data_IF_039702863805
#
_entry.id   IF_039702863805
#
_cell.length_a   1.000
_cell.length_b   1.000
_cell.length_c   1.000
_cell.angle_alpha   90.00
_cell.angle_beta   90.00
_cell.angle_gamma   90.00
#
_symmetry.space_group_name_H-M   'P 1'
#
loop_
_entity.id
_entity.type
_entity.pdbx_description
1 polymer ?
#
# COMPACT_ATOMS: atom_id res chain seq x y z
N UNK A 1 -10.58 4.85 18.93
CA UNK A 1 -11.72 4.31 19.39
C UNK A 1 -11.75 2.45 19.23
N UNK A 2 -12.38 2.00 19.61
CA UNK A 2 -12.39 0.55 19.10
C UNK A 2 -12.25 -0.04 20.55
N UNK A 3 -12.66 -1.46 20.62
CA UNK A 3 -12.30 -2.81 21.45
C UNK A 3 -13.12 -3.80 21.50
N UNK A 4 -12.42 -5.18 21.39
CA UNK A 4 -13.50 -6.54 21.15
C UNK A 4 -14.63 -6.05 21.95
N UNK A 5 -14.84 -5.61 23.23
CA UNK A 5 -16.52 -5.72 23.90
C UNK A 5 -16.87 -4.54 22.48
N UNK A 6 -16.54 -4.26 21.46
CA UNK A 6 -17.60 -3.28 20.74
C UNK A 6 -17.65 -4.44 19.29
N UNK A 7 -16.91 -5.39 19.28
CA UNK A 7 -16.44 -6.00 18.14
C UNK A 7 -15.66 -5.42 17.04
N UNK A 8 -14.91 -4.51 17.38
CA UNK A 8 -13.96 -3.09 16.29
C UNK A 8 -12.45 -3.22 17.08
N UNK A 9 -11.64 -3.48 16.03
CA UNK A 9 -10.50 -3.09 16.06
C UNK A 9 -10.10 -1.82 16.71
N UNK A 10 -8.60 -1.82 17.41
CA UNK A 10 -8.64 -0.62 18.11
C UNK A 10 -8.18 0.20 16.96
N UNK A 11 -9.45 1.44 16.95
CA UNK A 11 -8.80 2.51 15.30
C UNK A 11 -8.38 3.78 16.31
N UNK A 12 -7.06 4.46 15.30
CA UNK A 12 -6.95 5.70 15.42
C UNK A 12 -7.90 6.70 15.33
N UNK A 13 -8.54 7.81 16.02
CA UNK A 13 -9.97 8.00 15.72
C UNK A 13 -9.55 9.47 15.67
N UNK A 14 -8.73 10.30 16.35
CA UNK A 14 -7.66 11.60 16.06
C UNK A 14 -6.22 11.74 16.71
N UNK A 15 -5.79 12.53 15.58
CA UNK A 15 -4.21 12.55 16.00
C UNK A 15 -4.13 14.33 16.16
N UNK A 16 -3.58 14.36 17.53
CA UNK A 16 -3.37 15.87 17.95
C UNK A 16 -1.98 16.52 17.56
N UNK A 17 -2.41 17.67 16.84
CA UNK A 17 -1.28 18.14 16.05
C UNK A 17 0.27 18.98 17.13
N UNK A 18 1.40 18.28 16.83
CA UNK A 18 2.36 18.89 17.55
C UNK A 18 3.01 17.64 18.63
N UNK A 19 1.93 16.35 18.63
CA UNK A 19 2.75 15.57 19.90
C UNK A 19 3.26 14.37 18.70
N UNK A 20 3.80 13.41 19.47
CA UNK A 20 4.90 12.58 18.78
C UNK A 20 3.92 11.94 17.38
N UNK A 21 2.62 11.53 17.98
CA UNK A 21 2.03 10.71 16.71
C UNK A 21 2.06 11.12 15.24
N UNK A 22 1.44 13.22 15.27
CA UNK A 22 1.58 13.54 14.44
C UNK A 22 3.21 14.25 13.88
N UNK A 23 3.93 14.23 14.37
CA UNK A 23 5.14 13.86 14.26
C UNK A 23 6.09 12.96 13.40
N UNK A 24 5.20 11.99 13.76
CA UNK A 24 5.91 10.81 12.92
C UNK A 24 5.32 10.58 11.55
N UNK A 25 4.03 11.39 11.18
CA UNK A 25 3.63 11.16 9.66
C UNK A 25 3.25 9.51 9.34
N UNK A 26 3.47 8.53 9.99
CA UNK A 26 3.10 7.58 9.54
C UNK A 26 1.57 6.66 10.29
N UNK A 27 1.30 7.66 10.82
CA UNK A 27 -0.45 7.09 11.54
C UNK A 27 -1.09 8.35 10.72
N UNK A 28 -2.45 7.51 10.52
CA UNK A 28 -3.47 8.35 9.81
C UNK A 28 -4.80 8.02 10.63
N UNK A 29 -5.73 8.81 10.86
CA UNK A 29 -6.97 8.49 11.37
C UNK A 29 -7.56 7.69 10.17
N UNK A 30 -7.97 6.74 11.44
CA UNK A 30 -8.74 5.83 10.85
C UNK A 30 -8.01 4.39 10.87
N UNK A 31 -6.23 4.59 10.96
CA UNK A 31 -6.23 2.90 11.05
C UNK A 31 -6.21 2.54 12.20
N UNK A 32 -6.08 1.05 12.19
CA UNK A 32 -6.17 -0.19 13.02
C UNK A 32 -5.07 -0.24 13.49
N UNK A 33 -4.58 -0.21 14.74
CA UNK A 33 -3.60 -0.39 16.17
C UNK A 33 -3.86 -2.19 16.04
N UNK A 34 -3.06 -2.80 15.22
CA UNK A 34 -2.59 -4.48 15.58
C UNK A 34 -1.90 -4.61 17.08
N UNK A 35 -0.48 -4.03 17.02
CA UNK A 35 0.05 -4.31 18.63
C UNK A 35 0.86 -2.88 18.83
N UNK A 36 1.44 -2.75 19.77
CA UNK A 36 1.77 -1.55 20.74
C UNK A 36 3.00 -2.30 21.36
N UNK A 37 4.66 -2.00 20.91
CA UNK A 37 5.77 -3.12 21.27
C UNK A 37 5.61 -4.34 21.55
N UNK A 38 5.51 -5.24 20.63
CA UNK A 38 5.20 -6.52 20.51
C UNK A 38 4.26 -7.16 21.41
N UNK A 39 3.28 -6.20 22.05
CA UNK A 39 1.66 -6.30 22.51
C UNK A 39 0.64 -6.65 21.77
N UNK A 40 0.34 -7.88 21.49
CA UNK A 40 -0.73 -7.98 20.30
C UNK A 40 -2.55 -7.42 21.16
N UNK A 41 -2.58 -6.81 20.23
CA UNK A 41 -3.48 -5.53 20.95
C UNK A 41 -5.33 -5.57 19.92
N UNK A 42 -5.10 -7.04 19.00
CA UNK A 42 -6.25 -7.68 17.95
C UNK A 42 -7.56 -7.78 18.81
N UNK A 43 -7.29 -8.51 20.09
CA UNK A 43 -7.53 -8.68 20.47
C UNK A 43 -7.99 -8.65 21.95
N UNK A 44 -7.67 -7.06 22.08
CA UNK A 44 -7.90 -6.29 23.34
C UNK A 44 -8.72 -5.40 23.72
N UNK A 45 -9.23 -5.40 24.98
CA UNK A 45 -10.75 -4.52 25.26
C UNK A 45 -9.63 -2.99 24.80
N UNK A 46 -10.65 -2.21 24.85
CA UNK A 46 -10.21 -0.58 25.22
C UNK A 46 -9.72 -0.39 25.94
N UNK A 47 -9.65 -0.73 27.52
CA UNK A 47 -9.14 -0.44 28.61
C UNK A 47 -7.50 -0.84 28.56
N UNK A 48 -7.83 -1.95 28.12
CA UNK A 48 -5.66 -2.45 27.77
C UNK A 48 -5.03 -2.34 27.14
N UNK A 49 -5.95 -1.79 25.52
CA UNK A 49 -5.27 -0.95 24.34
C UNK A 49 -4.77 0.49 25.14
N UNK A 50 -5.50 1.27 25.60
CA UNK A 50 -5.14 2.20 26.43
C UNK A 50 -4.13 2.23 27.86
N UNK A 51 -4.33 1.00 28.54
CA UNK A 51 -3.28 1.00 29.16
C UNK A 51 -1.71 0.78 28.70
N UNK A 52 -2.09 -0.35 28.01
CA UNK A 52 -0.61 -1.17 26.53
C UNK A 52 -0.19 0.57 26.18
N UNK A 53 -0.98 1.71 25.75
CA UNK A 53 -0.02 2.63 25.17
C UNK A 53 0.42 3.46 26.43
N UNK A 54 -0.30 4.13 27.44
CA UNK A 54 -0.18 4.87 28.75
C UNK A 54 1.60 4.01 29.18
N UNK A 55 1.07 2.83 29.18
CA UNK A 55 2.32 1.76 29.88
C UNK A 55 3.89 1.76 29.19
N UNK A 56 4.02 2.32 27.85
CA UNK A 56 4.96 2.80 27.57
C UNK A 56 5.56 3.84 27.65
N UNK A 57 6.49 4.02 27.87
CA UNK A 57 7.46 4.74 27.78
C UNK A 57 8.28 6.17 26.97
N UNK A 58 9.12 6.35 26.45
CA UNK A 58 9.91 7.10 26.05
C UNK A 58 9.84 7.04 24.07
N UNK A 59 9.35 6.03 24.05
CA UNK A 59 9.63 5.12 22.58
C UNK A 59 8.09 4.12 22.72
N UNK A 60 7.57 4.28 21.44
CA UNK A 60 6.22 3.47 21.29
C UNK A 60 6.77 2.85 19.97
N UNK A 61 6.60 1.67 19.55
CA UNK A 61 6.64 0.92 18.40
C UNK A 61 5.04 0.24 18.31
N UNK A 62 4.64 0.58 17.18
CA UNK A 62 3.08 0.28 16.58
C UNK A 62 3.42 -0.30 15.38
N UNK A 63 2.32 -1.06 15.51
CA UNK A 63 2.31 -2.15 13.98
C UNK A 63 0.88 -1.40 13.83
N UNK A 64 0.51 -1.28 12.54
CA UNK A 64 -0.93 -0.47 12.26
C UNK A 64 -0.75 -0.85 11.10
N UNK A 65 -2.42 -1.51 10.41
CA UNK A 65 -3.18 -2.09 9.09
C UNK A 65 -3.77 -0.13 8.87
N UNK A 66 -3.07 0.08 7.31
CA UNK A 66 -4.07 1.34 6.77
C UNK A 66 -4.88 0.36 6.01
N UNK A 67 -6.10 1.70 6.80
CA UNK A 67 -7.70 0.89 6.50
C UNK A 67 -8.00 1.59 5.07
N UNK A 68 -8.31 1.54 4.08
CA UNK A 68 -7.90 2.67 2.80
C UNK A 68 -9.76 2.73 2.84
N UNK A 69 -10.75 2.08 3.11
CA UNK A 69 -12.23 2.41 3.32
C UNK A 69 -13.02 3.34 4.67
N UNK A 70 -12.88 4.26 4.78
CA UNK A 70 -13.58 4.81 5.87
C UNK A 70 -14.98 5.57 5.55
N UNK A 71 -16.07 4.93 5.38
CA UNK A 71 -16.94 5.13 4.73
C UNK A 71 -17.97 3.61 4.69
N UNK A 72 -18.74 3.98 5.89
CA UNK A 72 -19.57 4.82 7.29
C UNK A 72 -19.76 3.88 8.66
N UNK A 73 -18.58 3.76 9.17
CA UNK A 73 -18.86 3.02 10.87
C UNK A 73 -19.45 3.91 11.71
N UNK A 74 -19.36 4.91 11.39
CA UNK A 74 -20.45 6.22 12.00
C UNK A 74 -21.96 6.36 11.47
N UNK A 75 -22.41 5.38 12.16
CA UNK A 75 -23.98 4.61 12.02
C UNK A 75 -24.25 3.99 13.02
N UNK A 76 -24.43 3.64 13.89
CA UNK A 76 -25.65 2.81 14.76
C UNK A 76 -26.23 1.31 14.27
N UNK A 77 -25.95 0.87 15.62
CA UNK A 77 -26.28 -0.49 15.91
C UNK A 77 -27.74 -0.76 14.97
N UNK A 78 -27.41 -2.07 14.57
CA UNK A 78 -28.79 -3.37 14.22
C UNK A 78 -28.55 -4.18 13.36
N UNK A 79 -28.81 -5.82 13.73
CA UNK A 79 -29.06 -7.14 13.24
C UNK A 79 -29.23 -6.95 11.83
N UNK A 80 -28.93 -7.94 11.07
CA UNK A 80 -28.31 -9.91 11.28
C UNK A 80 -28.27 -10.28 10.26
N UNK A 81 -28.60 -11.61 10.30
CA UNK A 81 -28.37 -12.85 9.84
C UNK A 81 -27.87 -12.77 8.20
N UNK A 82 -27.27 -13.52 7.79
CA UNK A 82 -27.23 -15.86 8.02
C UNK A 82 -26.26 -15.90 7.14
N UNK A 83 -25.26 -17.03 6.71
CA UNK A 83 -25.57 -18.23 6.21
C UNK A 83 -23.74 -19.11 6.17
N UNK A 84 -23.18 -19.28 7.18
CA UNK A 84 -23.55 -21.12 7.34
C UNK A 84 -22.59 -21.91 6.16
N UNK A 85 -21.45 -22.49 6.17
CA UNK A 85 -21.25 -23.93 6.24
C UNK A 85 -20.24 -24.52 7.80
N UNK A 86 -20.83 -25.53 8.50
CA UNK A 86 -20.35 -26.04 9.46
C UNK A 86 -18.77 -26.82 9.12
N UNK A 87 -18.22 -27.43 10.22
CA UNK A 87 -16.88 -28.19 10.35
C UNK A 87 -16.42 -29.30 10.31
N UNK A 88 -16.14 -30.31 10.17
CA UNK A 88 -15.45 -31.56 10.55
C UNK A 88 -14.22 -32.21 10.59
N UNK A 89 -13.87 -32.92 11.48
CA UNK A 89 -13.43 -33.06 12.68
C UNK A 89 -12.17 -34.21 12.91
N UNK A 90 -10.94 -34.37 13.54
CA UNK A 90 -10.31 -35.15 13.25
C UNK A 90 -9.02 -35.00 15.05
N UNK A 91 -9.66 -35.55 15.92
CA UNK A 91 -9.07 -36.18 16.98
C UNK A 91 -7.50 -36.28 17.42
N UNK A 92 -6.91 -35.77 18.60
CA UNK A 92 -6.53 -36.48 19.62
C UNK A 92 -4.66 -35.98 19.87
N UNK A 93 -4.24 -35.27 21.14
CA UNK A 93 -3.53 -35.90 21.65
C UNK A 93 -1.95 -35.47 21.62
N UNK A 94 -0.86 -34.06 21.76
CA UNK A 94 -0.15 -34.50 23.00
C UNK A 94 0.07 -32.98 24.12
N UNK A 95 -0.19 -32.80 25.39
CA UNK A 95 0.02 -31.80 25.98
C UNK A 95 1.74 -32.17 26.41
N UNK A 96 2.37 -30.66 25.71
CA UNK A 96 3.49 -30.06 26.29
C UNK A 96 3.81 -28.88 25.98
N UNK A 97 3.76 -27.91 27.32
CA UNK A 97 4.33 -26.74 27.41
C UNK A 97 4.07 -25.87 26.30
N UNK A 98 3.93 -24.64 26.67
CA UNK A 98 3.54 -23.27 25.68
C UNK A 98 4.99 -22.91 25.50
N UNK A 99 5.73 -23.85 24.45
CA UNK A 99 6.41 -22.94 23.45
C UNK A 99 5.88 -22.37 22.39
N UNK A 100 5.89 -20.84 22.26
CA UNK A 100 4.86 -20.04 21.28
C UNK A 100 4.83 -20.59 19.75
N UNK A 101 4.15 -20.97 19.32
CA UNK A 101 3.95 -21.32 17.92
C UNK A 101 4.95 -19.95 17.01
N UNK A 102 5.78 -20.25 16.28
CA UNK A 102 6.23 -19.10 15.37
C UNK A 102 5.17 -18.42 14.74
N UNK A 103 4.41 -17.16 15.31
CA UNK A 103 3.36 -16.65 14.94
C UNK A 103 3.83 -15.81 13.45
N UNK A 104 3.24 -17.43 13.09
CA UNK A 104 2.61 -17.42 11.37
C UNK A 104 3.31 -15.36 10.38
N UNK A 105 4.30 -15.96 9.94
CA UNK A 105 4.45 -16.15 8.38
C UNK A 105 3.96 -16.76 7.56
N UNK A 106 2.55 -17.43 7.76
CA UNK A 106 2.24 -18.36 7.57
C UNK A 106 2.18 -18.08 5.95
N UNK A 107 1.57 -17.06 4.96
CA UNK A 107 1.49 -17.05 3.74
C UNK A 107 2.55 -15.57 3.34
N UNK A 108 3.66 -16.08 2.60
CA UNK A 108 4.38 -15.33 2.36
C UNK A 108 3.77 -13.86 1.25
N UNK A 109 3.78 -13.08 1.23
CA UNK A 109 3.46 -11.87 0.25
C UNK A 109 3.69 -12.46 -0.84
N UNK A 110 3.03 -12.25 -1.67
CA UNK A 110 3.49 -12.50 -3.16
C UNK A 110 3.22 -10.78 -3.92
N UNK A 111 4.14 -10.20 -4.53
CA UNK A 111 3.87 -9.37 -5.51
C UNK A 111 4.47 -10.03 -6.53
N UNK A 112 3.27 -9.73 -7.59
CA UNK A 112 3.60 -9.79 -9.29
C UNK A 112 4.75 -9.14 -9.81
N UNK A 113 5.66 -9.36 -10.32
CA UNK A 113 6.81 -8.57 -10.84
C UNK A 113 6.39 -7.74 -11.86
N UNK A 114 5.17 -8.23 -12.80
CA UNK A 114 4.63 -7.88 -14.11
C UNK A 114 3.64 -6.34 -13.12
N UNK A 115 4.71 -4.94 -14.03
CA UNK A 115 4.71 -3.81 -13.66
C UNK A 115 4.88 -3.22 -12.04
N UNK A 116 5.45 -4.19 -11.60
CA UNK A 116 5.85 -3.71 -10.26
C UNK A 116 6.79 -2.36 -10.13
N UNK A 117 6.58 -1.76 -9.09
CA UNK A 117 7.41 -0.27 -9.01
C UNK A 117 8.00 -0.63 -7.81
N UNK A 118 9.29 0.27 -7.69
CA UNK A 118 9.90 0.13 -6.21
C UNK A 118 10.27 1.86 -5.83
N UNK A 119 9.45 2.09 -4.86
CA UNK A 119 9.87 3.39 -4.40
C UNK A 119 11.07 3.68 -3.06
N UNK A 120 11.48 4.90 -2.96
CA UNK A 120 12.26 5.29 -2.08
C UNK A 120 11.47 5.58 -1.02
N UNK A 121 10.48 6.21 -1.26
CA UNK A 121 9.26 7.37 -0.96
C UNK A 121 9.33 6.91 0.70
N UNK A 122 10.10 6.76 1.94
CA UNK A 122 10.03 6.43 3.45
C UNK A 122 10.45 7.70 3.83
N UNK A 123 9.05 8.17 4.78
CA UNK A 123 9.59 8.81 5.90
C UNK A 123 9.73 8.20 7.56
N UNK A 124 10.16 8.49 8.25
CA UNK A 124 11.09 9.44 8.06
C UNK A 124 12.62 9.75 7.22
N UNK A 125 13.49 10.82 7.08
CA UNK A 125 14.50 11.11 5.92
C UNK A 125 15.31 9.57 6.53
N UNK A 126 15.55 8.92 5.41
CA UNK A 126 16.73 7.53 5.45
C UNK A 126 17.68 8.27 4.95
N UNK A 127 19.08 8.67 5.82
CA UNK A 127 19.97 9.04 5.07
C UNK A 127 21.24 8.20 4.65
N UNK A 128 20.71 6.92 4.93
CA UNK A 128 21.25 5.68 4.78
C UNK A 128 20.52 5.22 3.22
N UNK A 129 19.88 5.40 2.72
CA UNK A 129 18.99 4.84 1.80
C UNK A 129 18.95 3.13 2.07
N UNK A 130 18.60 2.48 3.29
CA UNK A 130 17.90 1.19 3.33
C UNK A 130 16.69 0.81 3.14
N UNK A 131 16.10 1.53 2.70
CA UNK A 131 14.62 1.21 2.99
C UNK A 131 14.32 0.94 1.38
N UNK A 132 13.81 0.05 1.09
CA UNK A 132 12.69 0.38 0.08
C UNK A 132 11.07 0.08 -0.04
N UNK A 133 10.45 0.43 -0.94
CA UNK A 133 9.01 -0.18 -1.06
C UNK A 133 8.76 -0.28 -2.16
N UNK A 134 8.13 -1.42 -2.18
CA UNK A 134 7.94 -2.68 -3.73
C UNK A 134 6.75 -2.52 -3.28
N UNK A 135 5.99 -1.89 -4.55
CA UNK A 135 4.49 -2.00 -5.01
C UNK A 135 4.21 -2.51 -5.69
N UNK A 136 2.29 -3.19 -6.42
CA UNK A 136 2.41 -4.01 -7.12
C UNK A 136 1.83 -2.78 -8.37
N UNK A 137 1.71 -3.49 -9.48
CA UNK A 137 0.77 -2.37 -10.66
C UNK A 137 -0.18 -2.01 -10.25
N UNK A 138 -0.72 -2.46 -9.10
CA UNK A 138 -2.70 -1.57 -8.72
C UNK A 138 -2.82 -0.74 -7.63
N UNK A 139 -1.18 -0.63 -7.22
CA UNK A 139 -0.96 0.16 -5.81
C UNK A 139 -1.69 -0.37 -4.77
N UNK A 140 -2.00 -1.79 -4.55
CA UNK A 140 -3.05 -2.12 -3.55
C UNK A 140 -2.23 -3.25 -2.61
N UNK A 141 -1.38 -3.71 -3.51
CA UNK A 141 0.09 -4.29 -2.09
C UNK A 141 1.30 -3.45 -2.12
N UNK A 142 2.19 -3.34 -1.25
CA UNK A 142 2.85 -2.27 -0.58
C UNK A 142 4.08 -3.38 0.23
N UNK A 143 5.30 -3.77 -0.21
CA UNK A 143 6.16 -4.35 0.76
C UNK A 143 7.31 -3.31 1.08
N UNK A 144 7.52 -2.92 2.49
CA UNK A 144 8.55 -2.33 2.75
C UNK A 144 9.61 -2.94 3.53
N UNK A 145 10.79 -2.74 2.97
CA UNK A 145 11.88 -3.39 3.14
C UNK A 145 13.21 -2.69 3.44
N UNK A 146 14.12 -3.13 4.56
CA UNK A 146 15.01 -2.94 5.10
C UNK A 146 16.27 -3.48 4.98
N UNK A 147 16.99 -3.05 3.75
CA UNK A 147 18.31 -3.75 3.77
C UNK A 147 19.21 -3.42 4.59
N UNK A 148 20.27 -4.64 5.21
CA UNK A 148 21.75 -4.55 5.66
C UNK A 148 22.37 -3.08 5.60
N UNK A 149 22.54 -2.36 4.02
CA UNK A 149 23.55 -1.39 4.21
C UNK A 149 22.64 -0.65 2.54
N UNK A 150 23.19 0.02 2.42
CA UNK A 150 22.81 1.19 0.95
C UNK A 150 23.42 0.12 -0.53
N UNK A 151 24.52 -0.33 -0.32
CA UNK A 151 24.86 -1.40 -1.46
C UNK A 151 24.11 -2.47 -1.80
N UNK A 152 23.41 -3.02 -0.73
CA UNK A 152 22.11 -4.14 -0.55
C UNK A 152 20.87 -3.46 -1.24
N UNK A 153 20.39 -2.33 -0.70
CA UNK A 153 19.13 -2.06 -1.25
C UNK A 153 19.33 -1.36 -2.43
N UNK A 154 20.70 -1.06 -3.28
CA UNK A 154 20.79 -0.46 -4.35
C UNK A 154 20.35 -1.94 -5.40
N UNK A 155 21.22 -3.02 -4.87
CA UNK A 155 21.41 -4.45 -5.75
C UNK A 155 19.58 -4.91 -5.70
N UNK A 156 19.30 -4.96 -4.80
CA UNK A 156 17.66 -5.43 -4.81
C UNK A 156 16.62 -4.73 -5.49
N UNK A 157 16.95 -3.43 -5.52
CA UNK A 157 15.92 -2.39 -6.31
C UNK A 157 16.69 -2.26 -7.75
N UNK A 158 17.66 -2.63 -8.02
CA UNK A 158 18.11 -2.87 -9.49
C UNK A 158 17.68 -4.12 -9.93
N UNK A 159 17.57 -5.27 -9.05
CA UNK A 159 17.47 -6.48 -9.74
C UNK A 159 15.73 -7.05 -9.88
N UNK A 160 14.51 -6.05 -8.99
CA UNK A 160 13.20 -5.84 -9.32
C UNK A 160 13.32 -5.37 -10.26
N UNK A 161 13.60 -3.99 -10.07
CA UNK A 161 13.34 -3.17 -11.93
C UNK A 161 13.79 -3.99 -12.90
N UNK A 162 15.19 -4.69 -13.08
CA UNK A 162 15.50 -5.29 -14.05
C UNK A 162 14.59 -6.58 -14.49
N UNK A 163 14.24 -7.36 -13.46
CA UNK A 163 13.29 -8.69 -13.84
C UNK A 163 11.77 -7.74 -14.13
N UNK A 164 10.98 -6.55 -13.71
CA UNK A 164 10.29 -6.07 -14.32
C UNK A 164 10.11 -5.44 -15.44
N UNK A 165 11.08 -4.59 -15.87
CA UNK A 165 11.70 -4.68 -16.80
C UNK A 165 11.42 -5.79 -17.92
N UNK A 166 12.36 -6.74 -17.80
CA UNK A 166 11.60 -7.73 -18.69
C UNK A 166 10.43 -7.86 -19.21
N UNK A 167 9.64 -8.08 -18.49
CA UNK A 167 8.03 -8.24 -19.00
C UNK A 167 7.55 -7.08 -19.42
N UNK A 168 8.08 -5.97 -19.35
CA UNK A 168 7.89 -4.36 -20.00
C UNK A 168 6.99 -4.66 -21.49
N UNK A 169 7.67 -5.42 -22.51
CA UNK A 169 7.83 -5.80 -23.83
C UNK A 169 5.82 -6.58 -23.25
N UNK A 170 5.60 -7.61 -23.30
CA UNK A 170 4.78 -8.17 -22.80
C UNK A 170 3.27 -7.31 -22.62
N UNK A 171 3.47 -6.51 -22.07
CA UNK A 171 2.49 -5.55 -21.01
C UNK A 171 2.49 -4.48 -22.05
N UNK A 172 3.20 -4.39 -23.18
CA UNK A 172 3.30 -3.25 -24.25
C UNK A 172 2.12 -4.03 -24.97
N UNK A 173 2.30 -5.06 -25.49
CA UNK A 173 1.64 -6.13 -26.54
C UNK A 173 0.62 -6.06 -26.19
N UNK A 174 -0.29 -6.55 -24.65
CA UNK A 174 -1.18 -6.78 -23.99
C UNK A 174 -2.01 -5.56 -24.31
N UNK A 175 -1.54 -4.26 -23.50
CA UNK A 175 -2.05 -3.24 -23.78
C UNK A 175 -2.26 -2.81 -25.38
N UNK A 176 -1.79 -2.70 -26.00
CA UNK A 176 -2.14 -2.29 -27.53
C UNK A 176 -2.80 -3.61 -28.14
N UNK A 177 -3.63 -4.80 -28.00
CA UNK A 177 -4.51 -6.02 -28.28
C UNK A 177 -5.48 -5.14 -27.42
N UNK A 178 -5.51 -4.84 -26.28
CA UNK A 178 -6.85 -4.36 -25.65
C UNK A 178 -7.36 -3.01 -26.39
N UNK A 179 -6.87 -2.46 -27.37
CA UNK A 179 -6.97 -0.71 -28.26
C UNK A 179 -7.11 -1.25 -29.42
N UNK A 180 -6.58 -2.69 -29.88
CA UNK A 180 -7.16 -3.00 -31.44
C UNK A 180 -8.31 -3.12 -31.68
N UNK A 181 -9.06 -3.82 -30.59
CA UNK A 181 -10.86 -4.04 -30.69
C UNK A 181 -11.58 -2.96 -30.48
N UNK A 182 -10.73 -1.48 -30.50
CA UNK A 182 -11.67 -0.16 -31.19
C UNK A 182 -12.05 0.18 -31.95
N UNK A 183 -13.18 0.23 -32.36
CA UNK A 183 -13.68 0.56 -33.98
C UNK A 183 -13.79 2.33 -34.02
N UNK A 184 -13.63 2.92 -33.01
CA UNK A 184 -13.32 4.03 -33.13
C UNK A 184 -12.18 4.79 -32.75
N UNK A 185 -11.14 4.87 -32.41
CA UNK A 185 -10.13 5.49 -32.06
C UNK A 185 -8.54 4.53 -32.88
N UNK A 186 -8.79 4.97 -34.25
CA UNK A 186 -7.34 4.67 -34.71
C UNK A 186 -6.14 5.79 -34.08
N UNK A 187 -5.19 5.51 -33.88
CA UNK A 187 -3.69 6.16 -33.64
C UNK A 187 -3.39 6.12 -31.95
N UNK A 188 -3.37 4.79 -31.67
CA UNK A 188 -2.56 5.11 -29.85
C UNK A 188 -1.85 3.87 -29.93
N UNK A 189 -1.05 3.68 -30.72
CA UNK A 189 0.48 3.25 -30.73
C UNK A 189 1.34 3.58 -29.70
N UNK A 190 1.13 2.68 -28.60
CA UNK A 190 1.91 3.08 -27.74
C UNK A 190 3.17 2.60 -27.83
N UNK A 191 4.14 4.22 -27.71
CA UNK A 191 5.65 3.98 -28.24
C UNK A 191 5.96 3.33 -26.18
N UNK A 192 5.80 4.23 -25.07
CA UNK A 192 6.55 3.82 -24.20
C UNK A 192 5.42 3.20 -23.07
N UNK A 193 5.91 2.95 -22.26
CA UNK A 193 5.25 2.40 -20.71
C UNK A 193 6.01 2.69 -19.64
N UNK A 194 5.66 3.16 -18.42
CA UNK A 194 6.86 3.23 -17.44
C UNK A 194 6.22 4.28 -16.41
N UNK A 195 6.72 4.04 -14.96
CA UNK A 195 6.31 4.31 -14.08
C UNK A 195 7.06 5.52 -13.70
N UNK A 196 6.66 6.72 -13.37
CA UNK A 196 6.86 8.15 -13.13
C UNK A 196 6.65 8.37 -11.75
N UNK A 197 7.93 9.24 -11.23
CA UNK A 197 7.50 10.27 -9.61
C UNK A 197 7.07 11.13 -9.98
N UNK A 198 5.81 11.62 -10.01
CA UNK A 198 5.49 13.31 -10.06
C UNK A 198 5.78 13.74 -8.04
N UNK A 199 6.61 14.89 -8.35
CA UNK A 199 6.96 16.12 -7.54
C UNK A 199 5.99 16.87 -7.49
N UNK A 200 4.73 16.76 -6.58
CA UNK A 200 3.72 17.99 -6.24
C UNK A 200 5.15 18.86 -5.53
N UNK A 201 4.76 19.97 -5.78
CA UNK A 201 5.27 21.47 -5.00
C UNK A 201 4.76 21.30 -3.58
N UNK A 202 5.99 21.46 -2.70
CA UNK A 202 5.02 21.62 -1.26
C UNK A 202 3.68 22.96 -1.14
N UNK A 203 2.45 22.25 -0.76
CA UNK A 203 2.03 23.44 -0.24
C UNK A 203 2.18 25.06 0.19
N UNK A 204 2.47 26.08 0.29
CA UNK A 204 2.78 27.11 0.36
C UNK A 204 2.66 26.98 1.97
N UNK A 205 1.30 26.78 2.49
CA UNK A 205 1.24 26.38 4.09
C UNK A 205 2.30 25.56 5.12
N UNK A 206 2.79 24.85 4.47
CA UNK A 206 3.29 22.88 4.56
C UNK A 206 5.01 22.72 3.73
N UNK A 207 5.93 23.92 3.56
CA UNK A 207 6.90 24.12 2.88
C UNK A 207 7.62 22.65 2.98
N UNK A 208 7.55 21.47 4.14
CA UNK A 208 8.61 20.47 4.43
C UNK A 208 8.28 18.97 4.06
N UNK A 209 6.82 19.23 2.94
CA UNK A 209 5.92 17.88 2.79
C UNK A 209 6.35 18.25 1.41
N UNK A 210 7.05 17.65 0.52
CA UNK A 210 7.44 17.11 -0.60
C UNK A 210 6.20 16.07 -0.94
N UNK A 211 4.78 16.09 -1.54
CA UNK A 211 4.18 15.00 -1.58
C UNK A 211 4.74 14.62 -3.08
N UNK A 212 5.34 12.99 -2.96
CA UNK A 212 5.35 12.26 -4.33
C UNK A 212 4.14 11.40 -4.63
N UNK A 213 3.90 11.15 -5.52
CA UNK A 213 3.01 10.31 -6.08
C UNK A 213 3.56 9.41 -7.18
N UNK A 214 3.24 8.39 -7.16
CA UNK A 214 3.30 7.03 -8.06
C UNK A 214 2.73 7.26 -9.55
N UNK A 215 3.16 7.38 -10.64
CA UNK A 215 2.68 7.46 -11.24
C UNK A 215 2.16 6.82 -12.84
N UNK A 216 1.89 6.01 -13.37
CA UNK A 216 2.02 4.93 -14.79
C UNK A 216 1.75 6.15 -15.99
N UNK A 217 2.71 6.46 -16.57
CA UNK A 217 2.95 6.79 -17.97
C UNK A 217 2.08 6.18 -19.05
N UNK A 218 2.01 6.09 -19.84
CA UNK A 218 1.77 5.76 -21.26
C UNK A 218 1.79 7.20 -22.51
N UNK A 219 2.64 6.07 -23.18
CA UNK A 219 3.13 7.44 -24.28
C UNK A 219 2.91 6.83 -25.54
N UNK A 220 2.11 7.48 -26.23
CA UNK A 220 1.01 7.05 -27.82
C UNK A 220 1.93 8.21 -28.48
N UNK A 221 1.63 7.98 -30.57
CA UNK A 221 2.39 8.99 -31.12
C UNK A 221 1.88 10.04 -30.50
N UNK A 222 0.43 10.59 -30.02
CA UNK A 222 -0.20 11.73 -30.02
C UNK A 222 -0.28 12.21 -28.60
N UNK A 223 -0.73 11.53 -27.59
CA UNK A 223 -1.31 12.13 -26.10
C UNK A 223 -0.01 11.09 -25.08
N UNK A 224 0.29 11.73 -24.27
CA UNK A 224 0.39 11.55 -23.23
C UNK A 224 -0.66 10.75 -21.71
N UNK A 225 -0.46 10.06 -21.53
CA UNK A 225 -1.45 9.51 -20.77
C UNK A 225 -1.04 9.31 -19.37
N UNK A 226 -1.61 10.08 -18.49
CA UNK A 226 -1.29 9.85 -17.18
C UNK A 226 -2.26 8.29 -16.14
N UNK A 227 -1.72 7.65 -15.22
CA UNK A 227 -2.97 6.57 -14.64
C UNK A 227 -2.09 6.91 -13.08
N UNK A 228 -2.92 6.66 -11.87
CA UNK A 228 -2.74 6.28 -11.01
C UNK A 228 -2.42 4.33 -10.49
N UNK A 229 -2.61 3.92 -11.37
CA UNK A 229 -2.51 2.15 -11.11
C UNK A 229 -2.58 2.17 -12.92
N UNK A 230 -1.73 0.53 -13.02
CA UNK A 230 -2.07 -0.12 -14.25
C UNK A 230 -3.60 -0.28 -15.13
N UNK A 231 -3.90 -0.17 -16.29
CA UNK A 231 -5.33 -0.28 -16.63
C UNK A 231 -5.09 -1.85 -17.02
N UNK A 232 -6.37 -2.43 -15.64
CA UNK A 232 -6.26 -4.19 -16.61
C UNK A 232 -7.77 -4.54 -17.32
N UNK A 233 -8.09 -3.22 -17.74
CA UNK A 233 -10.04 -3.19 -18.88
C UNK A 233 -9.62 -1.82 -19.35
N UNK A 234 -10.52 -2.70 -20.75
CA UNK A 234 -10.46 -1.23 -21.93
C UNK A 234 -11.24 -0.09 -21.26
N UNK A 235 -11.99 -0.32 -20.63
CA UNK A 235 -12.82 1.17 -19.84
C UNK A 235 -11.80 1.64 -19.25
N UNK A 236 -11.03 1.01 -18.34
CA UNK A 236 -10.05 1.61 -17.83
C UNK A 236 -9.21 2.57 -18.24
N UNK A 237 -8.15 2.00 -19.24
CA UNK A 237 -7.65 2.18 -20.46
C UNK A 237 -8.43 3.61 -21.25
N UNK A 238 -9.43 3.29 -21.26
CA UNK A 238 -10.57 4.41 -22.06
C UNK A 238 -10.58 6.05 -20.98
N UNK A 239 -10.00 5.76 -19.76
CA UNK A 239 -10.04 6.94 -18.48
C UNK A 239 -8.80 6.91 -17.71
N UNK A 240 -7.92 7.61 -18.36
CA UNK A 240 -6.74 8.29 -18.21
C UNK A 240 -6.85 9.40 -16.50
N UNK A 241 -6.13 9.29 -15.92
CA UNK A 241 -5.97 10.96 -14.57
C UNK A 241 -6.02 11.59 -15.37
N UNK A 242 -4.49 11.57 -16.10
CA UNK A 242 -4.74 13.19 -16.95
C UNK A 242 -4.47 12.79 -18.84
N UNK A 243 -4.60 13.68 -19.48
CA UNK A 243 -4.65 13.11 -20.98
C UNK A 243 -3.50 14.54 -21.58
N UNK A 244 -2.43 14.41 -21.81
CA UNK A 244 -1.83 15.83 -22.22
C UNK A 244 -1.46 15.55 -24.00
N UNK A 245 -1.62 16.19 -25.43
CA UNK A 245 -1.63 16.40 -26.60
C UNK A 245 -0.13 16.57 -26.28
N UNK A 246 0.54 15.73 -27.48
CA UNK A 246 1.88 15.72 -27.91
C UNK A 246 1.92 17.17 -29.15
N UNK A 247 2.29 18.04 -28.19
CA UNK A 247 3.25 18.94 -29.79
C UNK A 247 4.20 18.69 -30.59
N UNK A 248 3.64 18.24 -31.76
CA UNK A 248 4.92 17.72 -32.72
C UNK A 248 5.95 19.51 -32.79
N UNK A 249 7.08 19.77 -32.10
CA UNK A 249 8.14 20.76 -32.43
C UNK A 249 8.45 20.23 -33.66
N UNK A 250 8.69 20.89 -34.90
CA UNK A 250 8.54 20.99 -36.27
C UNK A 250 9.97 20.53 -36.55
#
# INVERSE_FOLDING_TARGET
QGGRENKMPILISKIFKGLAADQTEALYVGDAILSVNGTDLSEATHDEAVQALKKTGKEVILEVKYMKEISPYFKNSTAGATVSWDPSPSTLQKRSSPLLPPRELREGRTIPLKMCYVSRKCLPADPEHRYLEVCSADGRVALFLRAKDEATAQSWLSAIQANAGVMLPRVKEELRAQLAGATTVAGRDIKHVGWLTEQVLPCPLLPLTTVLWNLLAILTEKELLLYSTLPQSRDALGKPTHSYPLIATR
#
